data_IF_255783957457
#
_entry.id   IF_255783957457
#
_cell.length_a   1.000
_cell.length_b   1.000
_cell.length_c   1.000
_cell.angle_alpha   90.00
_cell.angle_beta   90.00
_cell.angle_gamma   90.00
#
_symmetry.space_group_name_H-M   'P 1'
#
loop_
_entity.id
_entity.type
_entity.pdbx_description
1 polymer ?
#
# COMPACT_ATOMS: atom_id res chain seq x y z
N UNK A 1 -36.07 -9.12 23.24
CA UNK A 1 -35.96 -7.66 23.60
C UNK A 1 -34.61 -7.67 23.59
N UNK A 2 -33.50 -7.77 22.27
CA UNK A 2 -32.35 -7.67 22.35
C UNK A 2 -31.26 -6.23 22.25
N UNK A 3 -30.17 -6.34 22.78
CA UNK A 3 -28.85 -6.25 22.79
C UNK A 3 -28.35 -5.54 22.06
N UNK A 4 -28.23 -3.70 22.74
CA UNK A 4 -27.39 -2.86 21.75
C UNK A 4 -26.02 -3.28 22.27
N UNK A 5 -25.62 -3.62 21.70
CA UNK A 5 -23.78 -3.76 21.79
C UNK A 5 -22.98 -2.90 20.99
N UNK A 6 -22.80 -1.62 21.54
CA UNK A 6 -21.75 -0.53 21.13
C UNK A 6 -20.36 -1.55 21.12
N UNK A 7 -20.11 -1.34 19.97
CA UNK A 7 -18.70 -1.73 18.93
C UNK A 7 -17.67 -0.43 18.91
N UNK A 8 -17.24 -0.03 20.39
CA UNK A 8 -16.32 1.27 20.47
C UNK A 8 -15.09 0.32 19.81
N UNK A 9 -14.73 0.12 18.53
CA UNK A 9 -13.58 0.38 18.02
C UNK A 9 -13.24 1.54 18.11
N UNK A 10 -12.23 1.80 18.94
CA UNK A 10 -11.25 3.22 18.81
C UNK A 10 -10.60 2.71 18.01
N UNK A 11 -10.92 3.02 16.39
CA UNK A 11 -9.90 3.18 15.51
C UNK A 11 -8.23 3.65 16.39
N UNK A 12 -7.00 3.03 16.61
CA UNK A 12 -6.11 4.09 16.04
C UNK A 12 -5.77 4.77 15.09
N UNK A 13 -5.01 5.96 15.03
CA UNK A 13 -5.63 7.21 14.03
C UNK A 13 -4.90 6.52 12.51
N UNK A 14 -5.20 6.97 11.65
CA UNK A 14 -4.75 6.51 10.57
C UNK A 14 -4.37 7.53 9.84
N UNK A 15 -2.94 8.11 9.50
CA UNK A 15 -2.21 9.12 8.96
C UNK A 15 -1.93 9.44 7.47
N UNK A 16 -2.67 9.95 7.22
CA UNK A 16 -2.19 9.97 5.54
C UNK A 16 -0.85 11.16 5.87
N UNK A 17 -0.11 11.10 4.84
CA UNK A 17 1.28 11.58 4.64
C UNK A 17 1.08 11.57 3.29
N UNK A 18 1.16 12.87 2.92
CA UNK A 18 1.43 13.62 1.59
C UNK A 18 1.91 14.21 0.94
N UNK A 19 1.72 15.25 -0.51
CA UNK A 19 1.52 16.25 -0.76
C UNK A 19 0.20 16.75 -1.01
N UNK A 20 0.02 17.94 -0.67
CA UNK A 20 -1.82 18.60 -0.97
C UNK A 20 -3.25 18.36 0.10
N UNK A 21 -2.36 17.62 1.12
CA UNK A 21 -2.88 17.43 1.94
C UNK A 21 -3.25 18.13 3.09
N UNK A 22 -2.54 19.35 2.86
CA UNK A 22 -2.79 20.83 3.49
C UNK A 22 -4.01 21.78 2.88
N UNK A 23 -4.42 20.59 1.56
CA UNK A 23 -5.54 21.92 0.90
C UNK A 23 -6.72 21.34 1.37
N UNK A 24 -6.44 20.30 2.34
CA UNK A 24 -8.26 19.77 2.92
C UNK A 24 -8.83 20.94 3.15
N UNK A 25 -10.63 20.85 2.97
CA UNK A 25 -11.19 21.67 3.52
C UNK A 25 -11.73 21.48 4.80
N UNK A 26 -11.48 23.23 5.74
CA UNK A 26 -11.47 23.27 6.96
C UNK A 26 -11.94 22.60 7.92
N UNK A 27 -13.00 22.29 7.44
CA UNK A 27 -14.47 21.16 8.24
C UNK A 27 -14.24 19.81 7.98
N UNK A 28 -12.78 19.36 7.57
CA UNK A 28 -12.78 17.70 7.15
C UNK A 28 -12.45 17.23 7.88
N UNK A 29 -13.46 15.86 8.37
CA UNK A 29 -12.89 15.23 9.39
C UNK A 29 -11.89 14.62 9.78
N UNK A 30 -11.19 14.29 8.56
CA UNK A 30 -9.84 14.33 8.10
C UNK A 30 -8.54 15.02 8.81
N UNK A 31 -9.10 16.27 8.96
CA UNK A 31 -7.73 17.11 9.35
C UNK A 31 -6.83 17.00 10.41
N UNK A 32 -7.48 16.42 11.50
CA UNK A 32 -6.82 15.76 12.75
C UNK A 32 -6.13 14.54 12.73
N UNK A 33 -6.20 13.82 11.83
CA UNK A 33 -5.30 12.63 11.49
C UNK A 33 -4.14 13.06 10.78
N UNK A 34 -4.52 14.00 9.22
CA UNK A 34 -3.24 14.27 8.60
C UNK A 34 -1.89 14.82 9.26
N UNK A 35 -0.73 14.33 8.69
CA UNK A 35 0.37 15.15 8.96
C UNK A 35 0.93 15.44 7.95
N UNK A 36 0.45 16.96 7.61
CA UNK A 36 1.09 17.40 6.12
C UNK A 36 1.88 17.73 5.57
N UNK A 37 2.81 17.15 6.34
CA UNK A 37 4.11 17.55 5.70
C UNK A 37 4.80 16.07 4.98
N UNK A 38 5.04 16.11 3.41
CA UNK A 38 5.66 15.37 2.91
C UNK A 38 6.73 14.90 3.19
N UNK A 39 6.92 13.18 3.37
CA UNK A 39 8.42 13.00 3.80
C UNK A 39 8.97 12.11 2.68
N UNK A 40 10.17 12.07 2.64
CA UNK A 40 11.31 11.62 1.86
C UNK A 40 12.06 10.61 2.74
N UNK A 41 13.11 9.89 1.45
CA UNK A 41 14.09 8.78 2.24
C UNK A 41 13.86 7.92 3.46
N UNK A 42 14.82 8.08 3.99
CA UNK A 42 14.52 7.27 5.45
C UNK A 42 13.45 7.29 6.22
N UNK A 43 12.91 8.73 6.53
CA UNK A 43 11.36 8.87 7.32
C UNK A 43 10.34 8.37 6.60
N UNK A 44 10.22 8.01 5.13
CA UNK A 44 9.25 7.33 4.55
C UNK A 44 9.79 5.90 5.07
N UNK A 45 10.98 5.61 4.31
CA UNK A 45 10.74 4.01 5.33
C UNK A 45 10.79 3.17 6.15
N UNK A 46 11.02 4.25 7.23
CA UNK A 46 10.17 4.05 8.73
C UNK A 46 9.09 4.19 9.14
N UNK A 47 8.39 5.38 8.40
CA UNK A 47 6.87 5.22 8.16
C UNK A 47 6.44 4.01 7.81
N UNK A 48 6.68 3.69 6.58
CA UNK A 48 6.11 2.51 5.97
C UNK A 48 6.56 1.08 6.29
N UNK A 49 7.08 1.07 7.47
CA UNK A 49 7.70 -0.54 8.38
C UNK A 49 6.92 -0.11 9.57
N UNK A 50 6.70 1.15 9.74
CA UNK A 50 5.86 0.76 11.33
C UNK A 50 4.44 1.19 11.58
N UNK A 51 4.33 1.54 9.61
CA UNK A 51 2.74 1.86 9.82
C UNK A 51 1.93 0.31 9.67
N UNK A 52 0.40 0.26 10.70
CA UNK A 52 0.45 -1.37 10.23
C UNK A 52 -0.47 -1.69 9.14
N UNK A 53 -0.78 -0.19 8.55
CA UNK A 53 -1.54 -0.64 6.79
C UNK A 53 -1.17 0.38 6.07
N UNK A 54 -0.38 0.53 5.16
CA UNK A 54 0.01 1.32 4.26
C UNK A 54 -0.70 1.81 2.76
N UNK A 55 -1.81 2.17 2.84
CA UNK A 55 -2.76 2.15 1.76
C UNK A 55 -2.10 3.26 0.22
N UNK A 56 -2.50 2.19 -0.73
CA UNK A 56 -1.78 2.81 -1.72
C UNK A 56 -2.87 3.13 -2.88
N UNK A 57 -2.88 4.26 -3.50
CA UNK A 57 -4.12 4.71 -4.45
C UNK A 57 -3.58 4.84 -5.81
N UNK A 58 -4.34 3.78 -6.69
CA UNK A 58 -3.52 3.99 -8.01
C UNK A 58 -5.09 5.17 -8.31
N UNK A 59 -4.67 6.50 -9.38
CA UNK A 59 -5.35 7.14 -9.71
C UNK A 59 -6.16 6.44 -10.88
N UNK A 60 -7.44 6.80 -11.44
CA UNK A 60 -8.04 6.49 -12.43
C UNK A 60 -7.33 6.72 -13.83
N UNK A 61 -6.36 8.12 -14.05
CA UNK A 61 -5.81 8.49 -15.05
C UNK A 61 -4.38 7.47 -15.18
N UNK A 62 -4.37 6.92 -14.08
CA UNK A 62 -3.08 5.71 -14.74
C UNK A 62 -3.70 4.21 -15.12
N UNK A 63 -4.66 4.40 -15.24
CA UNK A 63 -5.53 3.02 -15.75
C UNK A 63 -5.32 1.78 -14.69
N UNK A 64 -4.61 0.90 -15.77
CA UNK A 64 -4.06 -0.03 -15.18
C UNK A 64 -2.94 -0.40 -14.39
N UNK A 65 -2.26 1.02 -14.16
CA UNK A 65 -0.68 0.75 -14.36
C UNK A 65 -0.40 0.24 -12.60
N UNK A 66 0.62 0.68 -12.21
CA UNK A 66 1.30 0.78 -11.02
C UNK A 66 1.52 2.40 -10.81
N UNK A 67 2.48 2.47 -9.66
CA UNK A 67 2.98 3.44 -9.05
C UNK A 67 4.11 2.84 -8.28
N UNK A 68 4.94 4.14 -8.24
CA UNK A 68 6.64 3.84 -7.11
C UNK A 68 6.30 3.09 -5.54
N UNK A 69 5.01 3.33 -5.10
CA UNK A 69 4.73 2.67 -3.68
C UNK A 69 4.41 1.26 -3.44
N UNK A 70 4.37 0.20 -4.93
CA UNK A 70 4.01 -1.00 -5.16
C UNK A 70 5.14 -1.43 -4.92
N UNK A 71 6.36 -1.18 -5.37
CA UNK A 71 7.43 -1.79 -4.68
C UNK A 71 8.37 -1.11 -3.14
N UNK A 72 8.22 0.18 -3.17
CA UNK A 72 8.81 1.37 -1.97
C UNK A 72 7.93 0.42 -1.01
N UNK A 73 6.77 0.48 -0.69
CA UNK A 73 5.90 0.26 0.53
C UNK A 73 6.74 -1.18 0.54
N UNK A 74 6.61 -2.44 0.07
CA UNK A 74 7.27 -3.75 0.62
C UNK A 74 8.52 -4.16 0.43
N UNK A 75 9.37 -3.18 0.11
CA UNK A 75 11.14 -3.01 -0.27
C UNK A 75 11.21 -2.56 1.77
N UNK A 76 10.44 -1.92 2.36
CA UNK A 76 10.58 -1.55 3.38
C UNK A 76 10.07 -2.06 4.71
N UNK A 77 9.29 -3.53 3.74
CA UNK A 77 8.42 -4.41 5.14
C UNK A 77 7.42 -3.83 5.50
N UNK A 78 6.68 -3.00 4.63
CA UNK A 78 5.34 -2.50 5.12
C UNK A 78 4.30 -3.46 4.39
N UNK A 79 3.08 -3.32 5.46
CA UNK A 79 1.67 -3.91 4.56
C UNK A 79 1.17 -3.31 3.51
N UNK A 80 1.36 -3.70 2.18
CA UNK A 80 0.20 -2.49 1.55
C UNK A 80 -1.11 -3.44 1.29
N UNK A 81 -1.63 -2.45 1.50
CA UNK A 81 -3.19 -2.45 0.98
C UNK A 81 -3.47 -1.86 0.08
N UNK A 82 -3.65 -2.00 -1.67
CA UNK A 82 -3.59 -1.03 -2.88
C UNK A 82 -5.20 -1.05 -3.27
N UNK A 83 -4.89 -0.55 -4.53
CA UNK A 83 -6.31 -0.24 -5.62
C UNK A 83 -5.84 -1.74 -6.08
N UNK A 84 -6.52 -2.24 -6.55
CA UNK A 84 -6.90 -3.76 -7.77
C UNK A 84 -6.68 -3.01 -8.90
N UNK A 85 -5.32 -3.57 -9.47
CA UNK A 85 -4.84 -3.20 -10.90
C UNK A 85 -4.56 -3.84 -11.84
N UNK A 86 -4.55 -4.62 -12.92
CA UNK A 86 -4.22 -5.82 -13.56
C UNK A 86 -2.14 -6.06 -13.28
N UNK A 87 -1.65 -4.59 -13.57
CA UNK A 87 0.05 -4.81 -13.35
C UNK A 87 0.04 -5.53 -11.75
N UNK A 88 -0.42 -4.44 -11.01
CA UNK A 88 -0.71 -5.13 -9.30
C UNK A 88 -0.74 -6.18 -9.12
N UNK A 89 -1.58 -7.34 -9.76
CA UNK A 89 -1.82 -8.72 -9.49
C UNK A 89 -0.88 -9.03 -10.97
N UNK A 90 -0.13 -8.64 -11.25
CA UNK A 90 0.70 -9.29 -12.15
C UNK A 90 2.31 -9.66 -10.99
N UNK A 91 2.27 -8.05 -10.59
CA UNK A 91 3.42 -8.05 -9.74
C UNK A 91 3.64 -8.85 -8.85
N UNK A 92 2.73 -9.26 -7.61
CA UNK A 92 2.01 -9.92 -6.50
C UNK A 92 0.72 -10.37 -6.15
N UNK A 93 0.78 -11.98 -5.42
CA UNK A 93 0.00 -12.69 -5.47
C UNK A 93 -0.80 -11.80 -4.34
N UNK A 94 -2.26 -11.40 -4.60
CA UNK A 94 -3.27 -11.30 -3.69
C UNK A 94 -3.32 -12.25 -2.52
N UNK A 95 -3.33 -11.42 -1.37
CA UNK A 95 -3.78 -12.07 0.31
C UNK A 95 -2.20 -12.63 0.20
N UNK A 96 -1.36 -13.16 -0.08
CA UNK A 96 -0.36 -13.50 0.22
C UNK A 96 1.27 -12.49 0.01
N UNK A 97 1.58 -11.63 -0.55
CA UNK A 97 2.13 -10.68 -0.62
C UNK A 97 2.09 -9.65 -0.71
N UNK A 98 0.99 -9.04 -1.28
CA UNK A 98 0.11 -7.97 -1.20
C UNK A 98 -1.57 -8.05 -0.96
N UNK A 99 -2.42 -6.87 -0.05
CA UNK A 99 -3.63 -7.23 -0.83
C UNK A 99 -4.06 -5.80 -1.23
N UNK A 100 -5.41 -5.99 -2.13
CA UNK A 100 -5.89 -5.50 -3.21
C UNK A 100 -7.60 -4.55 -2.62
N UNK A 101 -8.10 -3.58 -3.08
CA UNK A 101 -9.54 -3.62 -3.39
C UNK A 101 -9.71 -2.68 -4.90
N UNK A 102 -11.11 -2.88 -4.74
CA UNK A 102 -11.63 -2.39 -5.88
C UNK A 102 -12.55 -1.63 -5.81
N UNK A 103 -13.07 -1.56 -4.02
CA UNK A 103 -14.56 -0.40 -3.48
C UNK A 103 -13.94 -0.19 -2.17
N UNK A 104 -14.95 1.37 -1.71
CA UNK A 104 -14.84 1.54 -0.26
C UNK A 104 -15.47 0.57 0.60
N UNK A 105 -16.13 -0.14 0.49
CA UNK A 105 -16.44 -0.93 1.16
C UNK A 105 -15.95 -2.28 1.28
N UNK A 106 -14.94 -2.93 0.54
CA UNK A 106 -14.42 -3.87 0.05
C UNK A 106 -12.62 -3.21 1.08
N UNK A 107 -12.32 -1.48 0.87
CA UNK A 107 -11.56 -1.45 1.50
C UNK A 107 -11.93 -1.34 3.26
N UNK A 108 -12.64 -1.03 3.19
CA UNK A 108 -13.39 -0.69 4.92
C UNK A 108 -13.21 -2.20 5.48
N UNK A 109 -13.76 -3.25 4.77
CA UNK A 109 -13.63 -4.61 5.15
C UNK A 109 -12.40 -4.99 5.59
N UNK A 110 -11.82 -4.77 4.64
CA UNK A 110 -10.00 -5.22 5.07
C UNK A 110 -9.80 -4.60 6.16
N UNK A 111 -9.49 -3.26 5.70
CA UNK A 111 -8.80 -2.59 7.18
C UNK A 111 -9.26 -3.03 8.34
N UNK A 112 -10.34 -3.17 8.40
CA UNK A 112 -11.24 -3.86 9.76
C UNK A 112 -10.48 -5.33 9.90
N UNK A 113 -10.49 -6.45 9.02
CA UNK A 113 -9.80 -7.22 9.09
C UNK A 113 -8.44 -8.11 9.35
N UNK A 114 -7.74 -6.92 8.29
CA UNK A 114 -5.82 -6.95 8.91
C UNK A 114 -5.94 -6.25 10.12
N UNK A 115 -6.54 -5.36 10.53
CA UNK A 115 -6.71 -4.38 11.71
C UNK A 115 -6.45 -5.64 13.16
N UNK A 116 -7.71 -6.45 13.28
CA UNK A 116 -7.72 -7.36 13.72
C UNK A 116 -6.85 -8.89 13.72
N UNK A 117 -5.99 -9.19 12.62
CA UNK A 117 -5.39 -10.35 12.27
C UNK A 117 -3.56 -9.35 12.36
N UNK A 118 -3.06 -9.26 13.26
CA UNK A 118 -1.22 -8.85 13.26
C UNK A 118 -1.14 -9.63 12.59
N UNK A 119 -0.70 -11.17 12.84
CA UNK A 119 0.31 -12.00 12.43
C UNK A 119 0.26 -12.54 11.07
N UNK A 120 -1.21 -12.67 10.62
CA UNK A 120 -1.50 -13.01 8.47
C UNK A 120 -0.81 -11.47 8.20
N UNK A 121 -0.59 -9.99 9.04
CA UNK A 121 -0.75 -9.00 8.30
C UNK A 121 0.93 -8.79 8.47
N UNK A 122 1.25 -8.97 9.24
CA UNK A 122 3.15 -9.21 9.02
C UNK A 122 3.45 -10.51 8.40
N UNK A 123 2.79 -11.70 7.87
CA UNK A 123 3.16 -13.05 7.25
C UNK A 123 2.81 -12.12 5.80
N UNK A 124 2.02 -11.33 5.54
CA UNK A 124 2.17 -10.71 4.03
C UNK A 124 2.83 -9.82 4.03
N UNK A 125 3.47 -9.19 4.89
CA UNK A 125 4.63 -7.76 4.23
C UNK A 125 5.75 -8.65 4.25
N UNK A 126 6.29 -9.74 5.33
CA UNK A 126 7.15 -10.19 4.91
C UNK A 126 6.99 -11.08 3.79
N UNK A 127 6.09 -11.45 3.35
CA UNK A 127 6.27 -12.14 1.63
C UNK A 127 6.57 -11.15 1.11
N UNK A 128 5.85 -9.89 0.85
CA UNK A 128 5.80 -8.99 -0.28
C UNK A 128 7.44 -8.65 -0.36
N UNK A 129 7.80 -8.36 1.14
CA UNK A 129 9.37 -8.27 1.42
C UNK A 129 10.33 -8.72 0.30
N UNK A 130 10.40 -10.27 0.81
CA UNK A 130 10.92 -11.32 -0.10
C UNK A 130 10.56 -11.30 -1.73
N UNK A 131 9.37 -10.45 -1.97
CA UNK A 131 9.12 -10.93 -3.54
C UNK A 131 9.91 -9.55 -4.07
N UNK A 132 10.19 -8.64 -3.82
CA UNK A 132 10.41 -7.19 -3.94
C UNK A 132 12.15 -7.32 -4.30
N UNK A 133 12.43 -8.29 -3.03
CA UNK A 133 14.43 -8.47 -3.07
C UNK A 133 14.90 -8.19 -4.35
N UNK A 134 14.31 -8.89 -5.34
CA UNK A 134 14.73 -9.07 -6.69
C UNK A 134 14.12 -8.21 -7.88
N UNK A 135 13.91 -7.34 -6.85
CA UNK A 135 13.05 -6.04 -8.43
C UNK A 135 13.67 -4.99 -7.90
N UNK A 136 15.00 -4.94 -8.52
CA UNK A 136 15.98 -4.14 -8.92
C UNK A 136 16.22 -3.62 -10.05
N UNK A 137 16.66 -1.70 -10.27
CA UNK A 137 17.05 -1.58 -11.64
C UNK A 137 17.97 -2.20 -11.88
N UNK A 138 19.09 -3.36 -11.77
CA UNK A 138 19.67 -3.83 -12.46
C UNK A 138 19.38 -5.00 -12.73
N UNK A 139 18.57 -5.70 -12.17
CA UNK A 139 17.79 -6.71 -12.95
C UNK A 139 16.52 -6.56 -13.96
N UNK A 140 16.17 -4.86 -13.80
CA UNK A 140 15.21 -4.27 -14.96
C UNK A 140 15.90 -3.97 -15.86
N UNK A 141 17.11 -3.46 -15.79
CA UNK A 141 18.04 -3.65 -16.98
C UNK A 141 18.16 -4.44 -17.71
N UNK A 142 19.37 -5.87 -17.02
CA UNK A 142 19.24 -6.89 -17.40
C UNK A 142 17.82 -7.63 -18.54
N UNK A 143 16.69 -7.74 -18.07
CA UNK A 143 15.74 -7.88 -19.12
C UNK A 143 15.58 -6.89 -20.27
N UNK A 144 16.04 -5.84 -19.98
CA UNK A 144 15.61 -4.85 -21.28
C UNK A 144 16.87 -5.18 -22.37
N UNK A 145 17.98 -5.30 -21.58
CA UNK A 145 19.15 -5.64 -22.61
C UNK A 145 19.09 -6.91 -23.65
N UNK A 146 18.26 -7.85 -22.31
CA UNK A 146 17.83 -8.94 -23.51
C UNK A 146 17.20 -9.02 -24.36
N UNK A 147 16.04 -8.18 -24.12
CA UNK A 147 14.75 -7.69 -25.14
C UNK A 147 15.82 -7.07 -26.38
N UNK A 148 16.63 -6.07 -26.39
CA UNK A 148 17.23 -5.50 -27.48
C UNK A 148 18.07 -6.12 -28.13
N UNK A 149 18.78 -7.18 -27.02
CA UNK A 149 19.45 -8.21 -28.25
C UNK A 149 18.95 -9.07 -29.17
N UNK A 150 17.77 -9.68 -28.56
CA UNK A 150 16.87 -10.41 -29.32
C UNK A 150 16.56 -9.81 -30.41
N UNK A 151 16.02 -8.42 -30.63
CA UNK A 151 15.33 -7.92 -31.89
C UNK A 151 17.01 -7.39 -32.64
N UNK A 152 18.14 -7.92 -32.35
CA UNK A 152 19.19 -7.58 -33.18
C UNK A 152 19.96 -8.85 -33.93
N UNK A 153 19.49 -9.49 -33.46
CA UNK A 153 19.70 -10.96 -34.18
C UNK A 153 18.06 -11.53 -35.17
#
# INVERSE_FOLDING_TARGET
>A
PSLRRRYSLRMKPTWPIGKSWENLRRNSPLRKFVRSNAKYGETMSKIYRSSRIVLNFIRKQNGDAHNMRTFEVPACGGFMLATRTKEQTEFFREGEEADFFSSPEELRTKIKYYLSNPDLRTAIAQRGLERVENETYLQRMEKVTKVLESLRS
#
